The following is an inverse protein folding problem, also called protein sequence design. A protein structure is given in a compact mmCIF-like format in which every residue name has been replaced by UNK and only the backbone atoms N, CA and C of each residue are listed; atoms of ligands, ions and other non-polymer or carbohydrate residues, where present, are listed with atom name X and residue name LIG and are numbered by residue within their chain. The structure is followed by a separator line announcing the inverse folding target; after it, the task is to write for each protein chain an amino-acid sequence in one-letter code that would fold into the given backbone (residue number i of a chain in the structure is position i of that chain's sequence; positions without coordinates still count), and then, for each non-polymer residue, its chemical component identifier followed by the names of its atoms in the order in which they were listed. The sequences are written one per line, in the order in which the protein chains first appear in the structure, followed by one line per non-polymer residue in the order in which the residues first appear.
data_IF_335854677881
#
_entry.id   IF_335854677881
#
_cell.length_a   1.000
_cell.length_b   1.000
_cell.length_c   1.000
_cell.angle_alpha   90.00
_cell.angle_beta   90.00
_cell.angle_gamma   90.00
#
_symmetry.space_group_name_H-M   'P 1'
#
loop_
_entity.id
_entity.type
_entity.pdbx_description
1 polymer ?
#
# COMPACT_ATOMS: atom_id res chain seq x y z
N UNK A 1 28.28 9.08 25.26
CA UNK A 1 27.92 7.64 25.62
C UNK A 1 27.26 7.26 24.95
N UNK A 2 27.25 6.33 24.13
CA UNK A 2 25.68 5.46 23.00
C UNK A 2 25.28 4.60 24.00
N UNK A 3 24.20 4.85 23.69
CA UNK A 3 22.91 3.61 24.03
C UNK A 3 22.37 2.60 23.10
N UNK A 4 22.53 1.45 23.47
CA UNK A 4 22.06 0.19 22.87
C UNK A 4 20.55 0.14 22.69
N UNK A 5 19.98 0.35 21.68
CA UNK A 5 18.82 -0.19 21.60
C UNK A 5 18.12 -1.37 20.96
N UNK A 6 18.79 -1.84 20.14
CA UNK A 6 18.27 -3.39 19.28
C UNK A 6 19.50 -3.90 18.89
N UNK A 7 18.96 -5.57 19.16
CA UNK A 7 20.41 -6.61 18.85
C UNK A 7 19.66 -7.61 18.34
N UNK A 8 19.57 -8.40 16.98
CA UNK A 8 19.36 -9.82 16.93
C UNK A 8 19.85 -10.54 16.46
N UNK A 9 21.47 -10.59 16.50
CA UNK A 9 22.49 -11.18 15.67
C UNK A 9 23.03 -10.94 15.04
N UNK A 10 22.54 -9.63 13.89
CA UNK A 10 23.02 -9.19 12.82
C UNK A 10 22.93 -7.80 12.51
N UNK A 11 22.03 -7.38 12.84
CA UNK A 11 21.41 -5.76 12.90
C UNK A 11 21.31 -5.06 14.76
N UNK A 12 22.55 -4.17 14.16
CA UNK A 12 22.33 -3.81 15.83
C UNK A 12 21.73 -2.02 15.40
N UNK A 13 20.97 -1.20 16.25
CA UNK A 13 20.10 -0.34 16.67
C UNK A 13 21.24 0.61 17.76
N UNK A 14 21.56 1.84 17.52
CA UNK A 14 22.46 2.68 18.39
C UNK A 14 21.95 4.27 18.30
N UNK A 15 21.75 4.14 19.72
CA UNK A 15 21.47 5.44 20.28
C UNK A 15 22.91 6.47 20.49
N UNK A 16 23.69 7.28 19.51
CA UNK A 16 24.79 7.73 19.78
C UNK A 16 24.45 8.93 20.36
N UNK A 17 23.60 9.93 20.38
CA UNK A 17 23.01 11.12 20.34
C UNK A 17 21.49 11.38 20.61
N UNK A 18 21.15 12.38 20.93
CA UNK A 18 19.69 12.57 21.37
C UNK A 18 18.82 12.94 19.51
N UNK A 19 19.65 13.00 19.10
CA UNK A 19 19.49 13.39 17.52
C UNK A 19 19.88 12.82 16.73
N UNK A 20 20.56 11.67 16.91
CA UNK A 20 21.59 10.88 15.92
C UNK A 20 21.47 9.41 16.53
N UNK A 21 20.81 8.41 15.45
CA UNK A 21 21.09 7.03 15.51
C UNK A 21 21.82 6.46 14.64
N UNK A 22 22.48 5.30 14.95
CA UNK A 22 23.43 4.38 14.25
C UNK A 22 22.63 3.08 13.93
N UNK A 23 22.64 2.22 12.61
CA UNK A 23 22.46 1.24 12.30
C UNK A 23 23.83 0.31 11.61
N UNK A 24 23.99 -0.80 12.06
CA UNK A 24 25.02 -1.54 11.42
C UNK A 24 24.36 -2.88 11.17
N UNK A 25 24.52 -3.43 10.10
CA UNK A 25 24.25 -4.16 9.66
C UNK A 25 25.66 -5.40 9.33
N UNK A 26 25.57 -6.49 10.31
CA UNK A 26 26.99 -7.35 10.12
C UNK A 26 26.56 -8.52 8.94
N UNK A 27 25.58 -8.67 8.31
CA UNK A 27 25.38 -10.04 7.56
C UNK A 27 25.78 -9.56 6.20
N UNK A 28 25.77 -10.58 5.75
CA UNK A 28 26.01 -10.55 3.52
C UNK A 28 24.70 -10.51 2.94
N UNK A 29 23.92 -9.84 3.70
CA UNK A 29 22.39 -9.69 2.88
C UNK A 29 21.97 -8.07 3.10
N UNK A 30 20.92 -7.59 2.77
CA UNK A 30 20.28 -6.47 2.94
C UNK A 30 19.01 -6.63 4.27
N UNK A 31 19.16 -5.75 4.90
CA UNK A 31 18.09 -5.79 6.14
C UNK A 31 17.35 -4.81 5.88
N UNK A 32 15.88 -4.95 5.43
CA UNK A 32 14.92 -4.40 5.71
C UNK A 32 13.96 -4.16 6.74
N UNK A 33 14.66 -2.70 7.69
CA UNK A 33 13.53 -2.69 8.59
C UNK A 33 12.51 -2.15 8.13
N UNK A 34 11.22 -2.51 8.90
CA UNK A 34 9.96 -2.28 8.62
C UNK A 34 9.17 -1.89 9.76
N UNK A 35 8.10 -1.03 9.56
CA UNK A 35 7.33 -0.39 10.42
C UNK A 35 6.59 -1.97 11.53
N UNK A 36 6.62 -3.27 10.87
CA UNK A 36 5.76 -4.50 10.96
C UNK A 36 7.04 -5.45 12.05
N UNK A 37 7.86 -4.53 11.91
CA UNK A 37 9.04 -5.46 13.03
C UNK A 37 8.83 -5.15 14.09
N UNK A 38 7.85 -5.66 14.83
CA UNK A 38 7.51 -5.31 16.65
C UNK A 38 9.01 -4.85 17.35
N UNK A 39 9.70 -5.61 17.37
CA UNK A 39 10.83 -5.63 18.39
C UNK A 39 11.83 -4.11 17.70
N UNK A 40 12.19 -3.92 16.22
CA UNK A 40 12.63 -2.68 15.82
C UNK A 40 11.11 -1.57 16.60
N UNK A 41 10.75 -1.62 15.73
CA UNK A 41 9.57 -0.51 16.39
C UNK A 41 9.61 -0.33 17.87
N UNK A 42 9.27 -1.60 18.56
CA UNK A 42 9.22 -1.27 20.01
C UNK A 42 10.55 -0.70 20.85
N UNK A 43 12.04 -1.01 20.26
CA UNK A 43 13.28 -0.52 20.68
C UNK A 43 12.90 1.28 19.82
N UNK A 44 12.47 1.65 19.03
CA UNK A 44 12.59 3.11 18.75
C UNK A 44 11.15 3.90 19.17
N UNK A 45 10.79 3.15 20.20
CA UNK A 45 9.44 3.90 20.66
C UNK A 45 10.01 4.57 21.90
N UNK A 46 9.89 5.61 21.53
CA UNK A 46 10.62 6.87 22.95
C UNK A 46 11.42 6.97 22.46
N UNK A 47 12.28 7.41 21.33
CA UNK A 47 13.38 8.27 20.49
C UNK A 47 12.47 9.87 19.95
N UNK A 48 12.92 10.56 19.81
CA UNK A 48 12.61 11.78 19.90
C UNK A 48 11.47 11.33 18.17
N UNK A 49 10.15 11.81 18.29
CA UNK A 49 9.60 11.72 17.05
C UNK A 49 9.63 12.61 16.08
N UNK A 50 9.95 12.30 14.52
CA UNK A 50 10.78 13.02 13.45
C UNK A 50 11.15 12.35 11.93
N UNK A 51 11.50 12.94 11.57
CA UNK A 51 12.28 12.20 10.26
C UNK A 51 13.82 12.82 10.39
N UNK A 52 14.55 11.13 10.11
CA UNK A 52 15.80 11.65 10.58
C UNK A 52 16.45 10.68 9.14
N UNK A 53 17.83 11.09 8.43
CA UNK A 53 17.84 10.67 6.99
C UNK A 53 19.55 10.48 7.34
N UNK A 54 19.68 9.49 6.42
CA UNK A 54 21.06 8.98 6.25
C UNK A 54 22.25 10.14 6.08
N UNK A 55 23.51 10.38 6.76
CA UNK A 55 23.97 11.66 6.81
C UNK A 55 24.79 11.40 5.93
N UNK A 56 24.93 10.64 4.79
CA UNK A 56 25.97 10.22 3.74
C UNK A 56 24.52 9.86 2.53
N UNK A 57 24.22 9.44 2.55
CA UNK A 57 22.96 9.23 1.24
C UNK A 57 21.89 9.73 1.41
N UNK A 58 21.57 10.80 2.26
CA UNK A 58 19.83 10.91 2.46
C UNK A 58 18.94 10.93 0.84
N UNK A 59 19.58 10.87 -0.23
CA UNK A 59 18.47 10.63 -1.26
C UNK A 59 18.65 9.52 -1.81
N UNK A 60 18.83 8.67 -1.48
CA UNK A 60 18.73 6.96 -1.85
C UNK A 60 17.46 6.86 -1.77
N UNK A 61 16.94 5.62 -2.43
CA UNK A 61 15.95 5.39 -1.58
C UNK A 61 15.77 4.56 -0.16
N UNK A 62 14.44 4.57 0.64
CA UNK A 62 14.71 3.92 2.04
C UNK A 62 15.88 4.52 2.65
N UNK A 63 16.31 5.90 2.63
CA UNK A 63 17.24 6.57 4.01
C UNK A 63 16.70 7.28 4.13
N UNK A 64 15.55 7.64 4.84
CA UNK A 64 14.69 8.43 5.72
C UNK A 64 13.84 7.20 6.70
N UNK A 65 14.18 7.49 7.65
CA UNK A 65 13.59 7.19 9.18
C UNK A 65 12.80 7.84 9.36
N UNK A 66 11.28 7.10 9.73
CA UNK A 66 10.40 7.82 10.24
C UNK A 66 10.01 7.80 11.82
N UNK A 67 10.28 8.31 12.79
CA UNK A 67 9.69 7.82 14.18
C UNK A 67 8.53 8.63 14.86
N UNK A 68 7.52 7.77 14.29
CA UNK A 68 6.28 8.24 15.33
C UNK A 68 6.14 7.75 17.08
N UNK A 69 4.79 8.37 17.83
CA UNK A 69 4.44 8.01 18.86
C UNK A 69 4.70 6.04 19.23
N UNK A 70 4.38 5.16 18.44
CA UNK A 70 4.85 4.02 18.55
C UNK A 70 5.83 3.26 18.06
N UNK A 71 7.13 4.38 17.37
CA UNK A 71 8.20 4.03 17.10
C UNK A 71 8.54 4.05 15.78
N UNK A 72 8.94 3.06 15.14
CA UNK A 72 9.15 3.04 13.41
C UNK A 72 8.21 3.13 12.86
N UNK A 73 8.20 4.00 11.79
CA UNK A 73 6.68 4.44 10.63
C UNK A 73 7.42 4.26 9.37
N UNK A 74 8.41 4.57 8.92
CA UNK A 74 9.16 4.20 7.46
C UNK A 74 9.73 2.55 7.31
N UNK A 75 9.91 2.25 6.38
CA UNK A 75 11.08 1.03 5.56
C UNK A 75 12.35 2.04 5.23
N UNK A 76 13.09 1.27 6.06
CA UNK A 76 14.67 1.57 6.31
C UNK A 76 15.37 0.35 5.55
N UNK A 77 16.32 0.65 4.61
CA UNK A 77 16.68 -0.20 4.00
C UNK A 77 18.21 -0.25 4.56
N UNK A 78 19.06 -1.28 4.72
CA UNK A 78 20.53 -1.37 5.70
C UNK A 78 21.33 -1.89 4.87
N UNK A 79 21.87 -1.73 3.41
CA UNK A 79 22.88 -2.70 2.90
C UNK A 79 23.76 -3.74 3.78
N UNK A 80 24.29 -4.63 3.00
CA UNK A 80 24.86 -6.04 3.56
C UNK A 80 26.32 -5.35 4.47
N UNK A 81 27.41 -5.44 5.39
CA UNK A 81 28.38 -5.19 6.44
C UNK A 81 28.63 -4.00 6.30
N UNK A 82 27.26 -2.85 6.30
CA UNK A 82 27.09 -1.54 6.73
C UNK A 82 27.28 -0.96 7.64
N UNK A 83 27.22 0.27 7.97
CA UNK A 83 26.89 1.20 9.39
C UNK A 83 26.33 2.46 8.93
N UNK A 84 25.45 2.93 8.86
CA UNK A 84 24.38 4.33 8.50
C UNK A 84 24.31 4.92 9.76
N UNK A 85 24.44 5.95 9.48
CA UNK A 85 24.08 7.22 10.61
C UNK A 85 22.91 8.12 10.28
N UNK A 86 21.88 7.99 11.23
CA UNK A 86 20.64 8.73 10.96
C UNK A 86 20.48 9.79 11.58
N UNK A 87 20.77 11.34 11.11
CA UNK A 87 20.31 12.05 12.07
C UNK A 87 18.85 12.82 11.59
N UNK A 88 18.30 13.23 13.03
CA UNK A 88 17.13 14.13 12.92
C UNK A 88 17.10 15.30 11.88
N UNK A 89 16.01 15.52 11.06
CA UNK A 89 15.90 16.93 10.18
C UNK A 89 14.53 17.57 10.67
N UNK A 90 13.73 17.19 10.95
CA UNK A 90 12.10 17.81 11.55
C UNK A 90 11.09 16.71 12.17
N UNK A 91 10.45 17.40 12.81
CA UNK A 91 8.89 17.13 13.06
C UNK A 91 8.32 16.29 12.11
N UNK A 92 7.69 14.89 12.57
CA UNK A 92 6.84 14.93 11.69
C UNK A 92 5.73 15.23 10.72
N UNK A 93 5.21 16.71 11.65
CA UNK A 93 3.82 17.42 11.28
C UNK A 93 4.53 18.06 10.40
N UNK A 94 6.16 18.19 9.69
CA UNK A 94 6.44 18.94 8.57
C UNK A 94 6.58 18.53 7.22
N UNK A 95 6.01 16.90 7.56
CA UNK A 95 6.10 16.26 6.40
C UNK A 95 4.73 15.85 5.51
N UNK A 96 4.42 15.11 4.79
CA UNK A 96 3.31 15.11 4.07
C UNK A 96 3.03 13.54 3.50
N UNK A 97 2.49 13.12 4.82
CA UNK A 97 2.77 11.30 4.27
C UNK A 97 1.89 11.14 3.64
N UNK A 98 1.70 10.22 2.47
CA UNK A 98 1.14 10.02 1.15
C UNK A 98 1.01 8.58 1.16
N UNK A 99 -0.11 8.01 1.99
CA UNK A 99 -0.79 6.43 1.48
C UNK A 99 -1.12 6.10 0.03
N UNK A 100 -0.41 5.34 -0.90
CA UNK A 100 -0.85 4.72 -1.66
C UNK A 100 -2.14 3.54 -1.48
N UNK A 101 -3.09 3.81 -2.17
CA UNK A 101 -4.31 3.02 -1.93
C UNK A 101 -4.86 2.31 -3.13
N UNK A 102 -4.63 1.50 -3.81
CA UNK A 102 -5.09 0.48 -4.69
C UNK A 102 -7.14 0.10 -5.12
N UNK A 103 -7.73 0.93 -5.82
CA UNK A 103 -8.61 0.81 -6.26
C UNK A 103 -9.29 -0.07 -6.82
N UNK A 104 -8.91 -1.21 -7.27
CA UNK A 104 -9.03 -2.35 -8.47
C UNK A 104 -8.68 -2.45 -9.72
N UNK A 105 -9.65 -3.18 -10.61
CA UNK A 105 -9.59 -3.27 -11.73
C UNK A 105 -8.96 -4.79 -11.85
N UNK A 106 -7.55 -5.00 -11.54
CA UNK A 106 -6.77 -6.06 -11.68
C UNK A 106 -5.64 -5.66 -10.36
N UNK A 107 -4.83 -7.02 -10.10
CA UNK A 107 -4.09 -6.62 -9.62
C UNK A 107 -2.37 -5.85 -10.07
N UNK A 108 -2.54 -5.28 -11.27
CA UNK A 108 -1.86 -4.64 -12.00
C UNK A 108 -0.87 -3.52 -11.28
N UNK A 109 -1.48 -2.54 -10.05
CA UNK A 109 -0.56 -1.76 -9.34
C UNK A 109 -0.34 -2.81 -8.27
N UNK A 110 -0.61 -3.37 -8.01
CA UNK A 110 0.11 -4.07 -6.57
C UNK A 110 1.59 -4.88 -7.02
N UNK A 111 1.07 -5.71 -8.57
CA UNK A 111 2.50 -5.81 -9.11
C UNK A 111 3.50 -5.05 -9.43
N UNK A 112 3.39 -3.67 -9.58
CA UNK A 112 4.39 -2.26 -9.67
C UNK A 112 5.04 -2.11 -8.40
N UNK A 113 3.59 -1.64 -7.48
CA UNK A 113 4.20 -1.23 -6.11
C UNK A 113 5.29 -2.18 -5.20
N UNK A 114 4.99 -3.96 -5.63
CA UNK A 114 6.02 -4.82 -4.88
C UNK A 114 7.04 -4.29 -5.57
N UNK A 115 7.32 -4.34 -6.80
CA UNK A 115 8.49 -4.38 -7.60
C UNK A 115 9.51 -2.87 -7.12
N UNK A 116 8.43 -1.94 -6.72
CA UNK A 116 9.58 -1.07 -5.96
C UNK A 116 9.49 -0.91 -4.29
N UNK A 117 9.02 -2.01 -3.96
CA UNK A 117 8.52 -2.15 -2.42
C UNK A 117 7.95 -1.04 -1.98
N UNK A 118 7.12 -0.33 -2.74
CA UNK A 118 6.48 0.90 -2.06
C UNK A 118 4.91 -0.12 -1.15
N UNK A 119 4.69 -1.71 -1.91
CA UNK A 119 3.94 -2.09 -1.08
C UNK A 119 3.88 -2.24 0.15
N UNK A 120 2.96 -1.82 1.03
CA UNK A 120 2.50 -1.82 2.47
C UNK A 120 1.65 -3.59 2.66
N UNK A 121 0.95 -3.73 3.66
CA UNK A 121 0.04 -5.10 4.09
C UNK A 121 -0.76 -4.87 3.04
N UNK A 122 -1.64 -6.15 2.39
CA UNK A 122 -2.35 -6.44 1.45
C UNK A 122 -3.78 -5.17 1.89
N UNK A 123 -4.43 -4.65 1.13
CA UNK A 123 -5.55 -3.79 0.77
C UNK A 123 -6.98 -5.15 0.02
N UNK A 124 -7.88 -4.31 0.39
CA UNK A 124 -9.23 -5.16 -0.42
C UNK A 124 -9.31 -5.39 -1.77
N UNK A 125 -8.54 -4.19 -2.24
CA UNK A 125 -8.75 -4.09 -3.57
C UNK A 125 -7.10 -4.54 -5.11
N UNK A 126 -6.70 -5.09 -3.76
CA UNK A 126 -4.81 -5.05 -4.31
C UNK A 126 -4.72 -6.70 -5.06
N UNK A 127 -5.77 -7.35 -4.67
CA UNK A 127 -6.04 -8.35 -5.63
C UNK A 127 -7.29 -9.29 -6.15
N UNK A 128 -7.89 -8.26 -5.77
CA UNK A 128 -9.47 -8.14 -6.75
C UNK A 128 -9.25 -7.47 -7.65
N UNK A 129 -10.25 -7.98 -8.96
CA UNK A 129 -10.78 -7.54 -9.91
C UNK A 129 -11.95 -7.03 -9.84
N UNK A 130 -12.25 -5.51 -10.07
CA UNK A 130 -13.43 -4.74 -10.00
C UNK A 130 -13.27 -4.24 -11.03
N UNK A 131 -14.52 -4.50 -12.40
CA UNK A 131 -14.49 -4.04 -13.35
C UNK A 131 -15.13 -2.78 -13.69
N UNK A 132 -16.09 -2.54 -12.13
CA UNK A 132 -16.90 -1.20 -11.94
C UNK A 132 -16.87 -0.19 -11.11
N UNK A 133 -16.06 1.03 -11.08
CA UNK A 133 -15.95 2.10 -10.06
C UNK A 133 -16.86 2.61 -9.30
N UNK A 134 -18.20 2.19 -9.53
CA UNK A 134 -19.34 2.53 -9.22
C UNK A 134 -19.45 1.23 -7.76
N UNK A 135 -19.02 -0.10 -8.08
CA UNK A 135 -18.85 -0.99 -7.48
C UNK A 135 -17.95 -0.74 -6.23
N UNK A 136 -16.41 -0.37 -6.40
CA UNK A 136 -15.70 0.28 -5.74
C UNK A 136 -16.33 1.16 -4.63
N UNK A 137 -16.89 2.48 -5.23
CA UNK A 137 -17.24 3.65 -4.31
C UNK A 137 -18.65 3.21 -3.85
N UNK A 138 -19.70 1.97 -4.01
CA UNK A 138 -20.51 1.62 -2.86
C UNK A 138 -19.55 0.85 -1.64
N UNK A 139 -18.76 -0.05 -2.24
CA UNK A 139 -18.00 -0.96 -1.33
C UNK A 139 -17.18 -0.02 -0.26
N UNK A 140 -16.72 1.02 -0.50
CA UNK A 140 -15.88 2.08 0.58
C UNK A 140 -16.60 2.89 0.96
N UNK A 141 -17.56 3.49 0.73
CA UNK A 141 -19.12 4.07 1.52
C UNK A 141 -19.81 3.29 2.37
N UNK A 142 -19.56 1.78 1.98
CA UNK A 142 -20.53 0.86 3.43
C UNK A 142 -19.14 0.33 4.09
N UNK A 143 -17.95 0.66 4.21
CA UNK A 143 -17.15 0.11 4.75
C UNK A 143 -16.81 -1.46 5.03
N UNK A 144 -16.78 -1.57 3.21
CA UNK A 144 -16.32 -3.05 3.28
C UNK A 144 -17.49 -3.85 3.42
N UNK A 145 -18.64 -3.63 4.18
CA UNK A 145 -19.57 -4.41 4.68
C UNK A 145 -20.53 -5.04 3.85
N UNK A 146 -20.32 -6.47 3.82
CA UNK A 146 -20.90 -7.42 2.77
C UNK A 146 -19.91 -8.15 1.83
N UNK A 147 -18.40 -7.65 1.39
CA UNK A 147 -17.43 -7.93 0.32
C UNK A 147 -17.40 -9.21 0.95
N UNK A 148 -17.21 -9.75 1.77
CA UNK A 148 -17.20 -11.44 1.82
C UNK A 148 -18.41 -12.22 2.28
N UNK A 149 -19.56 -11.92 2.51
CA UNK A 149 -21.14 -12.00 2.84
C UNK A 149 -21.50 -13.49 1.94
N UNK A 150 -21.14 -14.65 2.26
CA UNK A 150 -21.65 -15.84 1.60
C UNK A 150 -23.24 -15.81 0.56
N UNK A 151 -24.07 -15.14 1.27
CA UNK A 151 -25.05 -14.45 0.66
C UNK A 151 -25.16 -14.06 -1.10
N UNK A 152 -23.70 -13.60 -1.15
CA UNK A 152 -23.60 -12.61 -2.21
C UNK A 152 -22.43 -13.49 -3.27
N UNK A 153 -21.74 -14.70 -2.20
CA UNK A 153 -20.70 -15.28 -2.90
C UNK A 153 -21.07 -16.49 -3.97
N UNK A 154 -20.61 -16.04 -4.98
CA UNK A 154 -20.54 -17.94 -5.95
C UNK A 154 -19.79 -17.86 -6.62
N UNK A 155 -19.43 -19.41 -6.60
CA UNK A 155 -18.04 -19.67 -7.12
C UNK A 155 -18.13 -20.53 -8.87
N UNK A 156 -17.41 -20.14 -9.83
CA UNK A 156 -17.32 -20.33 -11.19
C UNK A 156 -16.35 -20.90 -11.38
N UNK A 157 -16.47 -22.66 -11.62
CA UNK A 157 -16.10 -23.34 -12.14
C UNK A 157 -15.05 -23.04 -13.26
N UNK A 158 -15.92 -23.04 -14.31
CA UNK A 158 -15.15 -22.63 -15.63
C UNK A 158 -13.84 -21.42 -15.31
N UNK A 159 -13.86 -20.54 -14.59
CA UNK A 159 -13.41 -19.46 -14.48
C UNK A 159 -12.49 -19.80 -13.65
N UNK A 160 -12.55 -20.66 -12.76
CA UNK A 160 -11.83 -20.84 -11.39
C UNK A 160 -11.81 -19.41 -10.06
N UNK A 161 -13.34 -18.41 -10.21
CA UNK A 161 -13.09 -17.87 -9.70
C UNK A 161 -14.00 -17.66 -8.61
N UNK A 162 -14.11 -16.98 -7.77
CA UNK A 162 -15.63 -16.60 -6.83
C UNK A 162 -15.96 -15.09 -7.56
N UNK A 163 -17.35 -14.73 -7.08
CA UNK A 163 -18.08 -13.43 -7.88
C UNK A 163 -18.98 -13.03 -6.89
N UNK A 164 -19.46 -11.63 -6.94
CA UNK A 164 -20.56 -11.37 -6.31
C UNK A 164 -21.53 -10.65 -6.55
N UNK A 165 -22.46 -11.26 -6.17
CA UNK A 165 -23.85 -10.79 -6.41
C UNK A 165 -24.20 -9.17 -6.76
N UNK A 166 -24.28 -9.29 -5.07
CA UNK A 166 -24.17 -7.53 -5.19
C UNK A 166 -23.74 -6.63 -6.43
N UNK A 167 -22.29 -6.99 -5.92
CA UNK A 167 -21.15 -5.70 -6.66
C UNK A 167 -20.53 -6.78 -8.35
N UNK A 168 -21.73 -6.36 -9.09
CA UNK A 168 -21.24 -6.95 -9.88
C UNK A 168 -19.86 -7.45 -10.84
N UNK A 169 -18.97 -6.19 -10.92
CA UNK A 169 -17.85 -6.06 -11.30
C UNK A 169 -17.12 -6.87 -10.09
N UNK A 170 -16.93 -7.62 -9.11
CA UNK A 170 -16.31 -7.76 -7.78
C UNK A 170 -15.84 -8.72 -8.13
N UNK A 171 -14.61 -9.32 -8.25
CA UNK A 171 -14.25 -11.18 -8.10
C UNK A 171 -12.92 -11.64 -7.64
N UNK A 172 -13.04 -12.33 -7.53
CA UNK A 172 -11.48 -13.09 -6.39
C UNK A 172 -11.15 -14.27 -7.38
N UNK A 173 -10.04 -14.16 -7.60
CA UNK A 173 -9.17 -15.03 -8.36
C UNK A 173 -8.05 -16.00 -7.68
N UNK A 174 -7.45 -15.48 -6.09
CA UNK A 174 -6.56 -16.10 -5.24
C UNK A 174 -7.12 -16.73 -4.46
N UNK A 175 -8.33 -16.88 -3.81
CA UNK A 175 -9.09 -17.37 -2.88
C UNK A 175 -9.11 -18.95 -2.68
N UNK A 176 -8.98 -19.83 -4.16
CA UNK A 176 -9.28 -21.01 -3.85
C UNK A 176 -8.00 -21.69 -3.92
N UNK A 177 -7.63 -22.55 -2.71
CA UNK A 177 -6.88 -23.21 -2.36
C UNK A 177 -6.82 -24.82 -3.44
N UNK A 178 -5.77 -25.34 -3.66
CA UNK A 178 -5.94 -26.87 -4.19
C UNK A 178 -6.77 -27.82 -3.81
N UNK A 179 -6.57 -27.99 -2.33
CA UNK A 179 -7.86 -28.95 -1.64
C UNK A 179 -8.95 -28.58 -1.36
N UNK A 180 -9.41 -27.21 -1.76
CA UNK A 180 -10.74 -26.64 -1.60
C UNK A 180 -11.85 -27.61 -2.79
N UNK A 181 -12.78 -27.67 -2.28
CA UNK A 181 -13.97 -28.67 -3.25
C UNK A 181 -15.22 -26.99 -2.91
N UNK A 182 -15.02 -25.69 -3.80
CA UNK A 182 -16.31 -24.73 -3.40
C UNK A 182 -17.37 -25.33 -4.34
N UNK A 183 -18.00 -26.50 -4.87
CA UNK A 183 -18.76 -26.59 -5.32
C UNK A 183 -20.05 -27.88 -4.44
N UNK A 184 -19.03 -28.12 -3.47
CA UNK A 184 -19.58 -28.96 -2.62
C UNK A 184 -19.44 -28.28 -1.28
N UNK A 185 -18.64 -28.19 -1.00
CA UNK A 185 -18.57 -27.23 0.29
C UNK A 185 -17.93 -25.96 0.35
N UNK A 186 -18.40 -24.33 0.06
CA UNK A 186 -18.06 -23.54 -0.04
C UNK A 186 -17.26 -22.86 1.59
N UNK A 187 -17.52 -23.66 2.74
CA UNK A 187 -17.66 -23.08 4.27
C UNK A 187 -15.71 -22.32 4.29
N UNK A 188 -14.49 -23.16 3.91
CA UNK A 188 -13.59 -23.40 4.32
C UNK A 188 -12.91 -21.81 3.35
N UNK A 189 -13.60 -21.78 1.91
CA UNK A 189 -13.03 -20.56 1.37
C UNK A 189 -14.01 -19.32 1.51
N UNK A 190 -15.24 -19.51 2.42
CA UNK A 190 -15.85 -18.59 3.01
C UNK A 190 -15.10 -17.96 4.39
N UNK A 191 -14.65 -18.88 5.15
CA UNK A 191 -13.97 -18.19 6.38
C UNK A 191 -12.70 -17.82 6.30
N UNK A 192 -12.14 -18.16 5.28
CA UNK A 192 -10.50 -17.46 5.03
C UNK A 192 -10.98 -16.64 4.58
N UNK A 193 -11.49 -16.32 3.09
CA UNK A 193 -12.27 -14.31 2.98
C UNK A 193 -12.45 -13.89 3.58
N UNK A 194 -13.70 -14.41 4.59
CA UNK A 194 -13.62 -13.35 6.23
C UNK A 194 -12.17 -12.85 6.74
N UNK A 195 -11.84 -14.01 7.30
CA UNK A 195 -10.19 -13.36 7.99
C UNK A 195 -9.36 -12.42 7.03
N UNK A 196 -9.56 -12.62 6.11
CA UNK A 196 -8.72 -11.83 5.02
C UNK A 196 -9.06 -10.49 4.61
N UNK A 197 -10.38 -10.56 4.35
CA UNK A 197 -10.89 -9.43 4.07
C UNK A 197 -11.17 -8.46 5.10
N UNK A 198 -11.41 -8.91 6.73
CA UNK A 198 -11.78 -8.03 7.67
C UNK A 198 -10.35 -7.36 7.82
N UNK A 199 -9.42 -8.78 7.98
CA UNK A 199 -7.62 -7.65 7.92
C UNK A 199 -7.76 -6.61 7.00
N UNK A 200 -8.11 -6.68 6.06
CA UNK A 200 -7.30 -6.11 4.39
C UNK A 200 -8.39 -4.46 5.00
N UNK A 201 -9.91 -4.76 5.36
CA UNK A 201 -10.59 -3.59 5.06
C UNK A 201 -10.21 -2.69 6.22
N UNK A 202 -9.72 -3.09 7.62
CA UNK A 202 -9.38 -2.69 8.72
C UNK A 202 -8.73 -1.89 8.44
N UNK A 203 -7.21 -2.63 7.75
CA UNK A 203 -6.10 -1.60 7.43
C UNK A 203 -5.94 -0.45 5.80
N UNK A 204 -7.13 -0.56 4.87
CA UNK A 204 -7.52 0.44 4.30
C UNK A 204 -8.09 1.38 5.05
N UNK A 205 -9.42 1.29 6.09
CA UNK A 205 -9.74 2.39 6.57
C UNK A 205 -8.59 2.96 8.09
N UNK A 206 -7.63 2.06 8.53
CA UNK A 206 -6.69 2.72 9.11
C UNK A 206 -5.89 3.25 8.62
N UNK A 207 -5.35 3.61 7.77
CA UNK A 207 -4.28 4.23 6.68
C UNK A 207 -5.51 5.18 6.23
N UNK A 208 -6.45 5.27 6.05
CA UNK A 208 -7.74 6.66 5.59
C UNK A 208 -7.22 7.79 6.52
N UNK A 209 -7.70 7.12 7.60
CA UNK A 209 -7.42 7.80 9.51
C UNK A 209 -6.33 8.35 9.64
N UNK A 210 -5.22 7.78 9.20
CA UNK A 210 -3.87 8.16 9.98
C UNK A 210 -2.61 8.72 9.00
N UNK A 211 -3.21 8.64 7.41
CA UNK A 211 -2.14 9.05 6.61
C UNK A 211 -2.47 11.09 6.41
N UNK A 212 -1.61 11.48 6.10
CA UNK A 212 -2.09 13.30 6.18
C UNK A 212 -2.10 13.22 4.48
N UNK A 213 -1.96 12.15 3.01
CA UNK A 213 -2.95 12.58 2.60
C UNK A 213 -2.70 11.06 1.49
N UNK A 214 -3.74 11.05 0.78
CA UNK A 214 -4.29 9.87 0.38
C UNK A 214 -4.08 9.58 -1.34
N UNK A 215 -3.50 8.77 -1.97
CA UNK A 215 -3.32 8.64 -3.25
C UNK A 215 -3.74 7.24 -3.67
N UNK A 216 -5.21 7.48 -4.34
CA UNK A 216 -6.02 6.37 -4.78
C UNK A 216 -5.60 6.12 -6.02
N UNK A 217 -5.26 5.07 -6.46
CA UNK A 217 -4.69 4.67 -8.32
C UNK A 217 -5.77 3.17 -8.62
N UNK A 218 -6.04 3.60 -9.35
CA UNK A 218 -6.99 2.66 -10.27
C UNK A 218 -6.82 2.23 -11.75
N UNK A 219 -6.08 0.99 -12.12
CA UNK A 219 -5.93 0.38 -13.37
C UNK A 219 -7.69 0.42 -14.19
N UNK A 220 -7.66 0.56 -15.60
CA UNK A 220 -8.59 0.10 -15.81
C UNK A 220 -9.63 1.45 -16.55
N UNK A 221 -10.77 1.37 -17.11
CA UNK A 221 -11.18 2.89 -17.97
C UNK A 221 -12.59 2.89 -16.86
N UNK A 222 -12.97 4.08 -16.94
CA UNK A 222 -13.91 4.51 -15.88
C UNK A 222 -14.54 5.65 -16.68
N UNK A 223 -15.62 5.62 -16.49
CA UNK A 223 -16.49 6.92 -17.11
C UNK A 223 -16.75 7.76 -15.55
N UNK A 224 -16.58 9.53 -16.51
CA UNK A 224 -16.82 10.61 -15.94
C UNK A 224 -17.59 10.56 -14.98
N UNK A 225 -19.12 10.18 -15.01
CA UNK A 225 -19.78 10.42 -13.73
C UNK A 225 -19.39 9.37 -12.68
N UNK A 226 -18.66 8.39 -12.77
CA UNK A 226 -18.48 7.44 -12.01
C UNK A 226 -17.79 8.24 -11.29
N UNK A 227 -16.65 8.81 -11.49
CA UNK A 227 -15.22 9.84 -10.92
C UNK A 227 -15.91 10.44 -10.27
N UNK A 228 -17.06 11.23 -10.63
CA UNK A 228 -17.60 12.65 -9.57
C UNK A 228 -18.43 11.70 -8.72
N UNK A 229 -19.13 10.65 -8.68
CA UNK A 229 -19.70 10.02 -7.68
C UNK A 229 -18.62 9.67 -6.85
N UNK A 230 -17.59 9.32 -7.02
CA UNK A 230 -16.60 8.41 -6.16
C UNK A 230 -15.67 9.49 -6.01
N UNK A 231 -15.87 10.71 -6.53
CA UNK A 231 -14.89 11.58 -5.53
C UNK A 231 -16.00 12.48 -4.04
N UNK A 232 -17.23 12.64 -4.58
CA UNK A 232 -18.43 12.84 -3.61
C UNK A 232 -18.06 12.43 -2.26
N UNK A 233 -18.03 10.72 -2.47
CA UNK A 233 -17.93 10.16 -1.71
C UNK A 233 -16.80 9.65 -0.47
N UNK A 234 -15.55 10.05 -1.61
CA UNK A 234 -14.79 10.11 -0.53
C UNK A 234 -14.28 11.59 0.13
N UNK A 235 -14.87 12.82 -0.59
CA UNK A 235 -15.01 13.79 -0.18
C UNK A 235 -15.38 13.74 1.50
N UNK A 236 -16.76 13.17 1.69
CA UNK A 236 -17.23 12.66 3.14
C UNK A 236 -16.15 11.66 3.51
N UNK A 237 -15.40 10.98 3.08
CA UNK A 237 -15.09 10.04 3.90
C UNK A 237 -13.68 10.48 4.44
N UNK A 238 -13.08 11.26 3.99
CA UNK A 238 -11.88 11.61 3.91
C UNK A 238 -12.17 12.63 5.28
N UNK A 239 -13.01 13.67 5.15
CA UNK A 239 -13.28 14.57 6.27
C UNK A 239 -12.73 15.83 6.02
N UNK A 240 -12.31 15.87 5.25
CA UNK A 240 -11.21 17.34 4.56
C UNK A 240 -9.46 16.92 4.61
N UNK A 241 -9.15 15.42 4.57
CA UNK A 241 -8.10 15.17 4.39
C UNK A 241 -8.06 15.24 3.03
N UNK A 242 -7.17 15.80 2.18
CA UNK A 242 -6.60 16.06 1.00
C UNK A 242 -6.72 14.27 0.25
N UNK A 243 -6.91 14.15 -0.93
CA UNK A 243 -6.70 13.53 -1.81
C UNK A 243 -6.63 13.22 -3.00
N UNK A 244 -5.97 12.29 -3.77
CA UNK A 244 -5.85 12.38 -5.13
C UNK A 244 -6.62 10.87 -5.55
N UNK A 245 -6.47 11.12 -7.11
CA UNK A 245 -7.13 10.14 -7.48
C UNK A 245 -5.89 10.16 -8.64
N UNK A 246 -5.04 8.49 -9.11
CA UNK A 246 -4.83 8.27 -10.45
C UNK A 246 -4.89 7.29 -11.01
N UNK A 247 -5.72 7.61 -12.47
CA UNK A 247 -6.35 6.35 -13.30
C UNK A 247 -5.64 6.33 -14.16
N UNK A 248 -4.89 4.82 -14.40
CA UNK A 248 -4.31 4.52 -15.69
C UNK A 248 -4.87 3.67 -16.78
N UNK A 249 -5.20 3.89 -17.53
CA UNK A 249 -6.61 3.86 -18.07
C UNK A 249 -5.95 3.66 -19.96
N UNK A 250 -6.19 2.80 -21.18
CA UNK A 250 -6.00 3.17 -22.42
C UNK A 250 -7.36 4.11 -22.89
N UNK A 251 -7.67 5.10 -22.19
CA UNK A 251 -8.93 6.03 -22.61
C UNK A 251 -8.13 7.55 -23.18
N UNK A 252 -8.97 8.08 -24.03
CA UNK A 252 -8.66 9.30 -23.82
C UNK A 252 -8.60 10.14 -22.60
N UNK A 253 -7.48 11.14 -22.46
CA UNK A 253 -7.13 11.92 -21.14
C UNK A 253 -8.36 13.37 -21.17
N UNK A 254 -8.97 13.58 -22.21
CA UNK A 254 -9.86 14.60 -22.58
C UNK A 254 -11.21 13.98 -21.75
N UNK A 255 -11.38 12.31 -21.67
CA UNK A 255 -12.75 12.17 -21.08
C UNK A 255 -12.83 12.51 -19.65
N UNK A 256 -11.75 12.38 -19.33
CA UNK A 256 -11.38 13.04 -17.68
C UNK A 256 -11.13 14.37 -17.13
N UNK A 257 -10.63 15.50 -18.11
CA UNK A 257 -10.75 16.53 -18.23
C UNK A 257 -11.43 17.33 -17.36
N UNK A 258 -10.81 17.96 -16.61
CA UNK A 258 -11.31 19.09 -16.03
C UNK A 258 -11.97 19.25 -13.77
N UNK A 259 -11.68 17.83 -13.67
CA UNK A 259 -11.94 16.89 -12.81
C UNK A 259 -10.57 17.50 -12.06
N UNK A 260 -11.12 18.14 -10.75
CA UNK A 260 -9.60 18.92 -9.87
C UNK A 260 -8.64 18.10 -9.50
N UNK A 261 -9.12 16.45 -8.72
CA UNK A 261 -8.57 16.02 -7.95
C UNK A 261 -7.75 14.50 -8.71
N UNK A 262 -8.21 14.50 -9.64
CA UNK A 262 -7.77 13.48 -11.03
C UNK A 262 -6.57 13.98 -11.61
N UNK A 263 -5.10 12.69 -12.05
CA UNK A 263 -4.50 12.86 -12.87
C UNK A 263 -4.82 11.22 -13.38
N UNK A 264 -5.04 11.83 -15.23
CA UNK A 264 -4.91 10.54 -15.57
C UNK A 264 -3.60 10.33 -16.17
N UNK A 265 -3.64 9.19 -16.94
CA UNK A 265 -2.35 8.83 -18.51
C UNK A 265 -3.00 7.78 -18.69
N UNK A 266 -2.79 7.80 -20.13
CA UNK A 266 -3.35 7.07 -21.45
C UNK A 266 -2.33 5.41 -21.60
N UNK A 267 -1.97 4.87 -20.69
CA UNK A 267 -1.29 3.82 -20.79
C UNK A 267 -2.51 2.96 -20.29
N UNK A 268 -1.53 1.37 -20.95
CA UNK A 268 -2.16 0.02 -20.27
C UNK A 268 -1.27 -0.74 -19.87
N UNK A 269 -1.25 -1.14 -18.53
CA UNK A 269 -1.08 -2.16 -17.61
C UNK A 269 -1.26 -3.26 -17.38
N UNK A 270 -0.47 -4.21 -18.37
CA UNK A 270 -1.38 -5.66 -18.73
C UNK A 270 -0.38 -6.82 -17.70
N UNK A 271 -1.49 -6.92 -16.38
CA UNK A 271 -1.03 -8.09 -14.98
C UNK A 271 -0.53 -9.17 -15.53
N UNK A 272 -1.28 -10.25 -16.63
CA UNK A 272 -0.88 -10.84 -17.32
C UNK A 272 0.45 -11.34 -17.76
N UNK A 273 0.53 -9.91 -18.83
CA UNK A 273 1.58 -10.15 -19.48
C UNK A 273 3.28 -9.80 -18.46
N UNK A 274 2.98 -9.21 -17.48
CA UNK A 274 3.99 -8.56 -16.10
C UNK A 274 4.22 -9.73 -15.49
N UNK A 275 3.38 -11.22 -15.57
CA UNK A 275 3.52 -12.36 -15.10
C UNK A 275 4.55 -13.17 -16.15
N UNK A 276 4.51 -12.98 -17.33
CA UNK A 276 5.04 -13.94 -18.77
C UNK A 276 6.71 -13.07 -18.68
N UNK A 277 6.44 -11.58 -18.73
CA UNK A 277 8.06 -11.25 -18.82
C UNK A 277 8.17 -10.22 -18.03
N UNK A 278 9.34 -10.37 -17.51
CA UNK A 278 10.08 -9.96 -16.72
C UNK A 278 10.67 -8.66 -16.73
N UNK A 279 11.02 -8.04 -18.30
CA UNK A 279 11.50 -6.83 -18.66
C UNK A 279 10.39 -5.64 -19.02
N UNK A 280 9.64 -6.88 -19.53
CA UNK A 280 7.79 -5.70 -19.12
C UNK A 280 7.39 -5.32 -17.83
N UNK A 281 7.51 -6.28 -17.00
CA UNK A 281 7.31 -5.51 -15.86
C UNK A 281 7.96 -4.53 -14.91
N UNK A 282 9.66 -4.38 -15.55
CA UNK A 282 10.32 -3.54 -14.78
C UNK A 282 10.16 -2.54 -15.36
N UNK A 283 9.61 -2.48 -16.90
CA UNK A 283 8.95 -1.09 -17.87
C UNK A 283 8.02 -0.56 -16.84
N UNK A 284 6.82 -1.41 -16.82
CA UNK A 284 5.64 -0.81 -16.37
C UNK A 284 5.97 0.02 -15.20
N UNK A 285 6.96 -0.80 -13.79
CA UNK A 285 7.85 -0.70 -12.77
C UNK A 285 8.53 1.00 -12.81
N UNK A 286 9.08 0.87 -13.50
CA UNK A 286 9.96 2.21 -13.94
C UNK A 286 8.86 3.65 -14.37
N UNK A 287 7.98 3.00 -15.50
CA UNK A 287 6.64 3.93 -16.23
C UNK A 287 5.77 4.83 -14.82
N UNK A 288 5.50 3.70 -13.73
CA UNK A 288 4.61 4.36 -12.49
C UNK A 288 5.54 4.69 -11.59
N UNK A 289 6.75 4.57 -11.79
CA UNK A 289 7.94 5.29 -10.65
C UNK A 289 8.03 6.34 -11.10
N UNK A 290 7.79 6.91 -11.77
CA UNK A 290 7.99 8.11 -13.29
C UNK A 290 6.91 9.33 -12.59
N UNK A 291 6.02 8.20 -12.62
CA UNK A 291 4.56 8.96 -12.10
C UNK A 291 4.47 9.38 -10.86
N UNK A 292 4.67 8.42 -10.07
CA UNK A 292 4.85 8.46 -8.19
C UNK A 292 5.57 9.28 -7.72
N UNK A 293 6.80 9.62 -8.69
CA UNK A 293 8.22 10.92 -8.32
C UNK A 293 7.53 12.14 -9.22
N UNK A 294 6.97 11.71 -10.18
CA UNK A 294 6.44 13.45 -10.40
C UNK A 294 5.06 14.02 -9.32
N UNK A 295 4.27 12.96 -8.58
CA UNK A 295 3.31 13.23 -8.10
C UNK A 295 4.16 13.80 -6.65
N UNK A 296 4.95 13.60 -7.03
CA UNK A 296 5.81 13.56 -5.30
C UNK A 296 6.19 12.91 -4.04
N UNK A 297 5.48 11.70 -4.58
CA UNK A 297 5.40 10.40 -3.44
C UNK A 297 6.98 9.65 -3.96
N UNK A 298 7.12 9.45 -2.72
CA UNK A 298 8.69 8.68 -2.77
C UNK A 298 8.30 7.75 -1.31
N UNK A 299 9.75 6.80 -1.30
CA UNK A 299 10.42 6.44 -0.09
C UNK A 299 10.46 7.45 0.78
N UNK A 300 10.44 8.69 0.95
CA UNK A 300 10.64 9.74 1.63
C UNK A 300 9.75 10.13 2.77
N UNK A 301 8.33 9.84 1.82
CA UNK A 301 7.14 10.10 2.50
C UNK A 301 5.89 9.10 2.56
N UNK A 302 6.61 7.99 1.68
CA UNK A 302 5.08 7.06 2.04
C UNK A 302 4.74 6.84 3.95
N UNK A 303 3.33 6.77 3.49
CA UNK A 303 2.78 6.24 4.51
C UNK A 303 2.96 4.78 5.08
N UNK A 304 2.88 4.06 6.22
CA UNK A 304 3.28 2.60 6.06
C UNK A 304 1.77 2.01 6.98
N UNK A 305 1.01 1.89 6.53
CA UNK A 305 -0.43 1.28 7.44
C UNK A 305 0.38 -0.74 8.05
N UNK A 306 0.82 -0.30 9.44
CA UNK A 306 1.22 -1.43 10.36
C UNK A 306 0.36 -3.08 9.92
N UNK A 307 1.02 -4.06 9.87
CA UNK A 307 0.07 -5.19 9.54
C UNK A 307 -1.18 -5.77 10.27
N UNK A 308 -0.72 -5.26 11.78
CA UNK A 308 -1.50 -5.74 13.06
C UNK A 308 -2.11 -3.84 12.93
N UNK A 309 -3.32 -3.21 13.27
CA UNK A 309 -4.02 -2.12 13.26
C UNK A 309 -3.60 -2.25 14.74
N UNK A 310 -2.85 -1.46 15.74
CA UNK A 310 -3.34 -0.94 17.14
C UNK A 310 -4.40 -1.11 17.73
N UNK A 311 -5.03 -1.39 18.93
CA UNK A 311 -6.09 -1.34 19.53
C UNK A 311 -5.92 -0.14 20.42
#
# INVERSE_FOLDING_TARGET
SSQFLFYDGQITILKQEESLLRIINESNHEYNLQPMWKEVRQALKGQVSGVYTDVLNPDLPFRTMMIGADGLESRVKVPPLSSLSFKYQCPLSEINRVAILPIGDRCAIRMVLHKMEYDGPAYPFDLTRTTNLSDVTDIIENGFFDMWNPDFLHYNHEEARIYHGKWTGLSFAHEIEEMDDPLYDFSPVYERMRYRYEGRSQRFLYTLNHCDEVLFIRTGMVDKEQIKDFIAKLEEKCQGKPFRILIISPQPSEELAELTNVVHYDLYLNPDHMYEDLGYWMHCTEVVRSILDSLGVSSKNLFWCPPKIPK
#
